data_IF_717708599475
#
_entry.id   IF_717708599475
#
_cell.length_a   1.000
_cell.length_b   1.000
_cell.length_c   1.000
_cell.angle_alpha   90.00
_cell.angle_beta   90.00
_cell.angle_gamma   90.00
#
_symmetry.space_group_name_H-M   'P 1'
#
loop_
_entity.id
_entity.type
_entity.pdbx_description
1 polymer ?
#
# COMPACT_ATOMS: atom_id res chain seq x y z
N UNK A 1 7.43 8.19 10.48
CA UNK A 1 8.20 8.93 8.59
C UNK A 1 8.73 10.15 9.09
N UNK A 2 8.20 10.94 9.84
CA UNK A 2 8.78 12.05 10.38
C UNK A 2 10.45 12.13 10.99
N UNK A 3 10.81 11.08 11.26
CA UNK A 3 12.15 10.69 11.69
C UNK A 3 13.65 11.60 11.10
N UNK A 4 12.98 11.80 10.03
CA UNK A 4 13.80 12.46 8.96
C UNK A 4 13.52 13.93 8.81
N UNK A 5 12.54 14.22 8.82
CA UNK A 5 11.64 15.82 8.78
C UNK A 5 11.00 15.41 7.58
N UNK A 6 9.91 16.34 7.47
CA UNK A 6 9.18 16.34 6.23
C UNK A 6 10.05 17.22 4.91
N UNK A 7 10.84 17.55 5.51
CA UNK A 7 12.42 18.50 4.55
C UNK A 7 13.19 17.73 3.99
N UNK A 8 13.00 16.49 4.26
CA UNK A 8 14.34 15.41 3.24
C UNK A 8 12.70 14.95 1.97
N UNK A 9 11.77 14.51 2.52
CA UNK A 9 11.17 13.30 1.77
C UNK A 9 9.74 14.25 1.27
N UNK A 10 9.96 14.45 0.10
CA UNK A 10 8.83 15.35 -0.71
C UNK A 10 7.74 14.76 -0.23
N UNK A 11 6.52 15.13 -0.80
CA UNK A 11 5.17 14.48 -0.66
C UNK A 11 4.52 13.87 0.89
N UNK A 12 5.30 14.09 1.72
CA UNK A 12 4.97 13.59 3.36
C UNK A 12 3.32 15.22 3.45
N UNK A 13 2.29 14.82 3.84
CA UNK A 13 1.37 15.14 4.36
C UNK A 13 1.71 15.43 6.29
N UNK A 14 2.71 14.29 6.52
CA UNK A 14 3.20 14.23 7.95
C UNK A 14 2.15 14.98 9.11
N UNK A 15 0.96 13.66 8.70
CA UNK A 15 0.65 13.48 10.03
C UNK A 15 1.08 12.28 10.76
N UNK A 16 1.89 11.57 10.18
CA UNK A 16 2.87 10.34 10.80
C UNK A 16 2.09 9.22 10.08
N UNK A 17 1.44 8.91 8.86
CA UNK A 17 0.10 8.39 9.08
C UNK A 17 0.33 7.32 7.31
N UNK A 18 0.25 6.17 7.86
CA UNK A 18 0.65 5.45 6.07
C UNK A 18 -0.76 4.52 6.48
N UNK A 19 -0.88 4.15 4.94
CA UNK A 19 -2.30 3.13 5.11
C UNK A 19 -1.68 1.93 4.43
N UNK A 20 -2.94 0.76 4.52
CA UNK A 20 -2.43 -0.30 3.62
C UNK A 20 -4.34 -0.73 3.36
N UNK A 21 -4.35 -0.99 1.78
CA UNK A 21 -5.70 -1.61 1.21
C UNK A 21 -5.47 -3.11 0.87
N UNK A 22 -6.12 -3.59 1.64
CA UNK A 22 -6.24 -5.23 1.67
C UNK A 22 -7.40 -5.47 0.42
N UNK A 23 -7.09 -6.01 -0.05
CA UNK A 23 -8.65 -7.33 -0.89
C UNK A 23 -9.70 -8.11 0.17
N UNK A 24 -9.73 -9.43 0.07
CA UNK A 24 -10.10 -9.91 0.79
C UNK A 24 -9.77 -10.40 2.17
N UNK A 25 -10.29 -10.64 3.07
CA UNK A 25 -9.42 -10.66 4.59
C UNK A 25 -9.00 -12.48 4.52
N UNK A 26 -8.27 -12.81 3.53
CA UNK A 26 -8.09 -14.34 4.10
C UNK A 26 -6.17 -14.35 4.35
N UNK A 27 -5.79 -15.43 4.40
CA UNK A 27 -4.73 -15.62 5.68
C UNK A 27 -3.50 -14.71 4.81
N UNK A 28 -3.31 -14.77 3.56
CA UNK A 28 -1.95 -14.21 3.04
C UNK A 28 -2.11 -12.72 3.32
N UNK A 29 -3.26 -12.31 2.86
CA UNK A 29 -3.74 -10.83 2.85
C UNK A 29 -3.48 -10.38 4.44
N UNK A 30 -3.86 -11.42 5.22
CA UNK A 30 -3.57 -10.79 6.63
C UNK A 30 -2.21 -10.86 6.87
N UNK A 31 -2.00 -11.60 6.98
CA UNK A 31 -0.22 -12.04 7.13
C UNK A 31 0.55 -10.51 6.67
N UNK A 32 0.37 -10.59 4.95
CA UNK A 32 1.55 -9.81 4.21
C UNK A 32 0.89 -8.05 5.15
N UNK A 33 -0.27 -7.66 5.01
CA UNK A 33 -0.49 -6.60 5.85
C UNK A 33 0.28 -6.54 7.69
N UNK A 34 -0.24 -7.44 8.46
CA UNK A 34 0.63 -7.74 9.52
C UNK A 34 1.97 -7.11 9.69
N UNK A 35 2.70 -8.26 8.43
CA UNK A 35 4.67 -7.74 8.53
C UNK A 35 4.49 -6.15 8.24
N UNK A 36 3.98 -5.85 7.09
CA UNK A 36 3.84 -4.19 6.99
C UNK A 36 3.42 -3.19 8.17
N UNK A 37 2.40 -3.57 9.15
CA UNK A 37 2.29 -2.98 10.23
C UNK A 37 3.18 -3.33 11.46
N UNK A 38 4.08 -4.49 11.37
CA UNK A 38 4.67 -4.64 12.48
C UNK A 38 6.21 -3.83 12.33
N UNK A 39 6.94 -4.00 11.19
CA UNK A 39 7.81 -3.52 10.45
C UNK A 39 7.79 -1.50 11.00
N UNK A 40 6.81 -1.33 10.11
CA UNK A 40 6.65 0.31 10.24
C UNK A 40 6.61 0.61 11.77
N UNK A 41 5.73 -0.18 12.65
CA UNK A 41 5.90 0.23 13.84
C UNK A 41 7.19 -0.55 15.51
N UNK A 42 7.84 -1.40 14.07
CA UNK A 42 9.41 -1.38 14.97
C UNK A 42 10.90 0.14 14.30
N UNK A 43 10.45 0.28 13.18
CA UNK A 43 10.80 1.85 13.13
C UNK A 43 10.50 2.81 13.77
N UNK A 44 9.44 2.98 13.78
CA UNK A 44 8.71 4.55 14.16
C UNK A 44 7.46 4.11 15.34
N UNK A 45 7.85 3.96 16.45
CA UNK A 45 6.43 3.24 17.28
C UNK A 45 5.57 3.98 17.62
N UNK A 46 5.51 5.47 16.80
CA UNK A 46 4.41 6.51 16.95
C UNK A 46 3.32 6.76 15.50
N UNK A 47 4.05 5.91 14.43
CA UNK A 47 3.67 5.87 13.37
C UNK A 47 2.02 5.45 13.12
N UNK A 48 0.80 5.79 13.04
CA UNK A 48 -0.04 5.24 12.23
C UNK A 48 -0.51 4.20 11.29
N UNK A 49 -0.88 3.34 11.57
CA UNK A 49 -0.89 2.18 10.06
C UNK A 49 -2.75 1.87 10.15
N UNK A 50 -3.38 2.32 8.94
CA UNK A 50 -4.54 2.25 8.71
C UNK A 50 -4.57 1.05 7.97
N UNK A 51 -5.81 0.49 7.98
CA UNK A 51 -6.07 -0.96 7.15
C UNK A 51 -7.54 -0.86 7.09
N UNK A 52 -7.65 -1.06 5.86
CA UNK A 52 -9.22 -1.19 5.27
C UNK A 52 -9.18 -2.40 4.01
N UNK A 53 -10.20 -3.47 3.68
CA UNK A 53 -10.59 -4.00 3.29
C UNK A 53 -11.66 -4.14 2.26
N UNK A 54 -11.20 -4.37 0.92
CA UNK A 54 -12.27 -3.80 -0.40
C UNK A 54 -13.12 -4.63 -0.34
N UNK A 55 -12.69 -5.96 0.43
CA UNK A 55 -14.08 -7.32 0.22
C UNK A 55 -14.01 -7.96 -1.50
N UNK A 56 -12.78 -7.20 -1.87
CA UNK A 56 -12.76 -7.91 -3.56
C UNK A 56 -11.79 -7.73 -4.23
N UNK A 57 -10.87 -8.57 -4.92
CA UNK A 57 -9.59 -8.59 -5.64
C UNK A 57 -9.72 -7.61 -7.20
N UNK A 58 -10.78 -7.46 -7.88
CA UNK A 58 -11.01 -7.24 -8.74
C UNK A 58 -11.40 -5.86 -9.18
N UNK A 59 -12.46 -5.69 -8.67
CA UNK A 59 -13.22 -3.98 -8.43
C UNK A 59 -12.06 -2.99 -7.69
N UNK A 60 -11.45 -2.46 -8.94
CA UNK A 60 -10.25 -1.17 -8.67
C UNK A 60 -11.17 0.12 -8.04
N UNK A 61 -12.49 0.29 -8.36
CA UNK A 61 -12.88 1.28 -7.85
C UNK A 61 -12.98 1.22 -5.78
N UNK A 62 -13.66 0.26 -5.89
CA UNK A 62 -13.87 0.19 -3.84
C UNK A 62 -12.15 0.47 -3.49
N UNK A 63 -10.87 -0.12 -3.99
CA UNK A 63 -9.98 -0.02 -3.42
C UNK A 63 -9.31 1.15 -3.94
N UNK A 64 -9.97 2.16 -4.19
CA UNK A 64 -9.75 3.70 -4.94
C UNK A 64 -10.16 4.36 -3.96
N UNK A 65 -11.42 3.85 -3.32
CA UNK A 65 -12.42 4.71 -2.58
C UNK A 65 -11.66 4.56 -1.01
N UNK A 66 -11.18 3.44 -0.87
CA UNK A 66 -10.69 2.76 0.13
C UNK A 66 -9.40 3.77 0.50
N UNK A 67 -8.12 3.57 -0.43
CA UNK A 67 -7.16 4.71 -0.20
C UNK A 67 -7.53 6.34 -0.14
N UNK A 68 -8.31 6.33 -0.77
CA UNK A 68 -8.71 7.88 -1.26
C UNK A 68 -9.50 8.14 0.73
N UNK A 69 -10.07 7.09 1.23
CA UNK A 69 -10.51 7.57 2.72
C UNK A 69 -9.39 7.60 3.57
N UNK A 70 -8.68 6.44 3.46
CA UNK A 70 -7.29 7.01 4.29
C UNK A 70 -6.41 8.39 4.07
N UNK A 71 -5.93 8.53 2.73
CA UNK A 71 -5.26 9.60 2.37
C UNK A 71 -6.16 10.91 2.74
N UNK A 72 -7.70 11.36 2.70
CA UNK A 72 -8.30 12.35 3.22
C UNK A 72 -8.58 12.40 4.56
N UNK A 73 -8.48 11.22 5.15
CA UNK A 73 -9.59 11.42 6.66
C UNK A 73 -8.34 11.42 7.77
N UNK A 74 -7.03 10.53 7.12
CA UNK A 74 -5.77 10.38 8.58
C UNK A 74 -4.90 11.18 7.73
N UNK A 75 -4.57 11.33 6.61
CA UNK A 75 -3.72 12.29 5.84
C UNK A 75 -1.90 10.67 5.29
N UNK A 76 -2.85 9.84 5.35
CA UNK A 76 -1.81 8.58 4.71
C UNK A 76 -1.18 8.95 3.56
N UNK A 77 0.37 9.04 4.15
CA UNK A 77 1.55 9.11 3.53
C UNK A 77 1.52 8.11 2.43
N UNK A 78 1.75 7.18 2.75
CA UNK A 78 1.91 5.79 2.05
C UNK A 78 0.82 4.77 1.74
N UNK A 79 0.56 4.49 0.51
CA UNK A 79 -0.45 3.63 0.51
C UNK A 79 0.14 1.99 0.11
N UNK A 80 -0.05 1.12 1.16
CA UNK A 80 0.41 -0.08 0.36
C UNK A 80 -0.97 -1.02 0.20
N UNK A 81 -0.77 -1.57 -1.16
CA UNK A 81 -2.02 -2.36 -1.52
C UNK A 81 -1.42 -3.66 -2.11
N UNK A 82 -2.70 -4.55 -1.01
CA UNK A 82 -2.73 -6.33 -1.31
C UNK A 82 -3.56 -6.72 -1.20
N UNK A 83 -4.05 -5.89 -3.04
CA UNK A 83 -5.83 -6.37 -3.24
C UNK A 83 -5.77 -6.54 -4.82
N UNK A 84 -4.52 -7.38 -5.11
CA UNK A 84 -4.70 -7.93 -6.64
C UNK A 84 -5.09 -6.59 -7.70
N UNK A 85 -5.91 -7.25 -8.50
CA UNK A 85 -6.45 -5.86 -9.50
C UNK A 85 -6.95 -4.71 -8.72
N UNK A 86 -7.40 -5.22 -7.58
CA UNK A 86 -8.25 -3.96 -7.17
C UNK A 86 -7.53 -2.94 -6.67
N UNK A 87 -6.53 -3.73 -6.53
CA UNK A 87 -4.83 -2.63 -5.38
C UNK A 87 -4.49 -1.88 -6.75
N UNK A 88 -5.05 -1.78 -8.19
CA UNK A 88 -4.46 -0.79 -8.84
C UNK A 88 -4.92 0.25 -8.93
N UNK A 89 -6.61 0.76 -8.17
CA UNK A 89 -7.07 1.89 -8.36
C UNK A 89 -6.41 2.39 -6.83
N UNK A 90 -6.34 1.15 -6.18
CA UNK A 90 -5.37 2.34 -4.55
C UNK A 90 -4.19 3.38 -5.09
N UNK A 91 -3.14 2.46 -6.18
CA UNK A 91 -2.33 3.30 -6.39
C UNK A 91 -2.65 4.38 -7.38
N UNK A 92 -3.43 4.67 -8.17
CA UNK A 92 -4.34 5.15 -8.50
C UNK A 92 -4.48 6.47 -7.97
N UNK A 93 -5.15 6.11 -6.55
CA UNK A 93 -5.50 7.04 -5.55
C UNK A 93 -4.32 7.76 -5.13
N UNK A 94 -3.21 7.13 -4.53
CA UNK A 94 -2.04 7.42 -4.02
C UNK A 94 -1.80 8.89 -5.42
N UNK A 95 -1.19 8.08 -6.75
CA UNK A 95 -0.86 9.08 -7.56
C UNK A 95 -1.80 10.48 -7.72
N UNK A 96 -2.75 10.26 -7.80
CA UNK A 96 -3.75 11.14 -7.85
C UNK A 96 -3.90 12.18 -6.88
N UNK A 97 -3.78 11.75 -5.65
CA UNK A 97 -3.24 12.52 -4.17
C UNK A 97 -1.99 13.45 -4.11
N UNK A 98 -0.90 12.86 -4.85
CA UNK A 98 0.67 12.92 -5.13
C UNK A 98 1.03 12.90 -3.61
N UNK A 99 0.81 11.20 -3.00
CA UNK A 99 0.97 10.69 -1.95
C UNK A 99 2.20 9.46 -2.95
N UNK A 100 2.76 8.68 -1.61
CA UNK A 100 3.68 7.36 -2.15
C UNK A 100 2.30 6.21 -2.55
N UNK A 101 2.18 5.29 -3.51
CA UNK A 101 2.62 4.43 -3.77
C UNK A 101 3.14 2.44 -3.03
N UNK A 102 2.98 1.42 -2.96
CA UNK A 102 3.69 0.75 -2.81
C UNK A 102 3.10 -0.37 -3.62
N UNK A 103 3.58 -1.31 -4.39
CA UNK A 103 2.77 -2.27 -5.44
C UNK A 103 3.25 -3.77 -4.79
N UNK A 104 2.40 -4.71 -5.13
CA UNK A 104 2.53 -6.06 -4.54
C UNK A 104 2.76 -7.00 -5.71
N UNK A 105 3.00 -8.24 -5.38
CA UNK A 105 3.03 -9.39 -6.81
C UNK A 105 3.72 -9.48 -7.46
N UNK A 106 3.82 -8.55 -8.20
CA UNK A 106 4.82 -7.76 -9.65
C UNK A 106 5.47 -6.39 -9.53
N UNK A 107 6.15 -5.99 -9.88
CA UNK A 107 6.73 -4.86 -10.26
C UNK A 107 5.58 -3.90 -10.59
N UNK A 108 5.37 -3.02 -10.16
CA UNK A 108 4.48 -1.94 -10.29
C UNK A 108 4.80 -0.50 -10.85
N UNK A 109 5.35 -0.60 -10.44
CA UNK A 109 6.49 0.93 -10.86
C UNK A 109 6.52 1.64 -12.01
N UNK A 110 5.91 0.77 -13.11
CA UNK A 110 5.55 1.10 -14.77
C UNK A 110 4.48 1.98 -14.49
N UNK A 111 3.58 2.16 -13.77
CA UNK A 111 1.94 2.40 -13.92
C UNK A 111 2.00 3.83 -13.13
N UNK A 112 2.65 4.69 -11.84
CA UNK A 112 2.58 5.32 -11.73
C UNK A 112 3.99 6.04 -11.25
N UNK A 113 4.76 7.28 -11.57
CA UNK A 113 5.55 7.49 -10.65
C UNK A 113 5.72 7.84 -9.17
N UNK A 114 4.67 7.82 -8.46
CA UNK A 114 4.35 7.34 -7.48
C UNK A 114 4.63 6.02 -6.88
N UNK A 115 4.48 5.43 -7.65
CA UNK A 115 5.02 3.98 -6.83
C UNK A 115 6.43 4.14 -6.62
N UNK A 116 6.79 3.89 -5.56
CA UNK A 116 8.84 4.03 -5.21
C UNK A 116 8.88 2.65 -4.77
N UNK A 117 7.97 2.11 -4.63
CA UNK A 117 8.87 0.15 -4.96
C UNK A 117 7.67 -0.73 -4.94
N UNK A 118 8.08 -2.07 -4.82
CA UNK A 118 6.94 -3.03 -5.31
C UNK A 118 7.69 -4.36 -3.79
N UNK A 119 6.43 -4.92 -3.47
CA UNK A 119 6.76 -6.22 -2.76
C UNK A 119 6.19 -7.45 -3.53
N UNK A 120 7.48 -7.63 -4.21
CA UNK A 120 7.22 -8.76 -5.26
C UNK A 120 6.63 -9.91 -5.13
N UNK A 121 6.10 -10.66 -5.22
CA UNK A 121 5.99 -12.53 -5.29
C UNK A 121 6.23 -13.23 -6.31
N UNK A 122 7.29 -14.05 -6.49
CA UNK A 122 7.58 -15.06 -7.58
C UNK A 122 6.68 -16.38 -7.62
N UNK A 123 5.46 -15.77 -7.46
CA UNK A 123 4.74 -16.93 -7.94
C UNK A 123 4.81 -17.52 -9.71
N UNK A 124 5.17 -16.72 -10.05
CA UNK A 124 6.18 -17.08 -11.50
C UNK A 124 7.21 -18.15 -11.47
N UNK A 125 8.07 -18.13 -11.12
CA UNK A 125 9.09 -18.92 -10.53
C UNK A 125 8.50 -20.31 -9.82
N UNK A 126 7.57 -19.92 -8.94
CA UNK A 126 6.69 -20.86 -7.74
C UNK A 126 5.63 -22.14 -8.86
N UNK A 127 5.39 -21.22 -10.25
CA UNK A 127 4.77 -22.34 -10.89
C UNK A 127 5.64 -22.91 -11.99
N UNK A 128 6.62 -22.41 -12.11
CA UNK A 128 7.54 -22.13 -13.57
C UNK A 128 8.44 -23.72 -13.06
N UNK A 129 8.63 -24.01 -11.59
CA UNK A 129 9.90 -24.80 -11.36
C UNK A 129 8.57 -26.41 -10.86
N UNK A 130 7.64 -26.28 -10.97
CA UNK A 130 6.67 -27.35 -10.91
C UNK A 130 5.68 -28.30 -12.16
N UNK A 131 6.96 -27.32 -13.31
CA UNK A 131 6.43 -28.23 -14.11
C UNK A 131 7.39 -28.57 -14.75
#
# INVERSE_FOLDING_TARGET
>A
MELDGKAKVPNLLGANSIGAVGGIPVPPVVRYIAGYKYCAKKVDPNVKVYVNYSQDFVAAAKCKDAALSQINQHQADIIFQVAGQCGLGALDAANSKNVYGIGVDADQGYLYPSVITSAQKRVDVAVYTII
#
